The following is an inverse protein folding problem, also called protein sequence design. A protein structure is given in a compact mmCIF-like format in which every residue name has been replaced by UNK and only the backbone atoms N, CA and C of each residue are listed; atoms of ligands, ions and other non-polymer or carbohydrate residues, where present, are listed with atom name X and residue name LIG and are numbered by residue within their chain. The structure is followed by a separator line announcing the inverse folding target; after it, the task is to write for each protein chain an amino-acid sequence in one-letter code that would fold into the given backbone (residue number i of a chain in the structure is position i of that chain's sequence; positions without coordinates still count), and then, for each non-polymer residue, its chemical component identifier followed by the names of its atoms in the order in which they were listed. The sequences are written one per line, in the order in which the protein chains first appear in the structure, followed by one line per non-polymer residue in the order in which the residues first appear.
data_IF_165015290620
#
_entry.id   IF_165015290620
#
_cell.length_a   1.000
_cell.length_b   1.000
_cell.length_c   1.000
_cell.angle_alpha   90.00
_cell.angle_beta   90.00
_cell.angle_gamma   90.00
#
_symmetry.space_group_name_H-M   'P 1'
#
loop_
_entity.id
_entity.type
_entity.pdbx_description
1 polymer ?
#
# COMPACT_ATOMS: atom_id res chain seq x y z
N UNK A 1 -17.32 -4.69 10.19
CA UNK A 1 -16.37 -4.05 10.75
C UNK A 1 -15.55 -3.26 9.89
N UNK A 2 -14.75 -2.43 10.07
CA UNK A 2 -13.80 -2.05 9.45
C UNK A 2 -12.87 -2.43 9.58
N UNK A 3 -12.09 -3.06 8.81
CA UNK A 3 -10.94 -3.39 8.70
C UNK A 3 -9.69 -2.83 8.96
N UNK A 4 -9.84 -1.32 8.66
CA UNK A 4 -8.77 -0.52 8.17
C UNK A 4 -7.87 -0.08 9.55
N UNK A 5 -8.63 -0.36 10.95
CA UNK A 5 -8.04 -0.01 12.48
C UNK A 5 -6.63 -0.53 12.53
N UNK A 6 -6.49 -1.68 11.86
CA UNK A 6 -5.28 -2.60 12.23
C UNK A 6 -4.19 -2.37 10.57
N UNK A 7 -3.84 -1.43 10.42
CA UNK A 7 -3.33 -1.31 9.44
C UNK A 7 -1.84 -1.64 9.68
N UNK A 8 -1.38 -2.21 11.08
CA UNK A 8 -0.12 -2.73 11.44
C UNK A 8 0.01 -4.06 10.70
N UNK A 9 -1.24 -4.89 10.37
CA UNK A 9 -1.24 -5.70 10.09
C UNK A 9 -0.80 -6.04 8.52
N UNK A 10 -0.72 -4.60 8.17
CA UNK A 10 -0.42 -4.91 6.74
C UNK A 10 1.33 -4.74 6.32
N UNK A 11 1.93 -4.43 7.81
CA UNK A 11 3.48 -4.55 7.79
C UNK A 11 4.16 -5.99 7.44
N UNK A 12 4.77 -5.77 6.04
CA UNK A 12 5.56 -6.85 5.52
C UNK A 12 4.75 -7.49 4.22
N UNK A 13 3.45 -7.17 4.30
CA UNK A 13 2.55 -7.28 2.99
C UNK A 13 2.86 -6.43 1.49
N UNK A 14 2.84 -7.24 0.53
CA UNK A 14 3.15 -6.87 -0.44
C UNK A 14 1.99 -5.91 -1.28
N UNK A 15 2.24 -4.96 -1.83
CA UNK A 15 1.29 -3.87 -2.54
C UNK A 15 1.32 -4.02 -4.23
N UNK A 16 0.57 -3.79 -4.51
CA UNK A 16 -0.38 -4.11 -5.89
C UNK A 16 -0.82 -3.07 -6.16
N UNK A 17 -0.35 -2.48 -7.41
CA UNK A 17 -1.49 -1.24 -8.20
C UNK A 17 -2.41 -1.96 -8.82
N UNK A 18 -3.42 -0.90 -9.40
CA UNK A 18 -4.95 -1.71 -9.46
C UNK A 18 -4.52 -2.44 -10.60
N UNK A 19 -3.47 -1.76 -11.88
CA UNK A 19 -3.60 -2.82 -13.07
C UNK A 19 -2.24 -3.97 -12.70
N UNK A 20 -2.36 -4.23 -11.09
CA UNK A 20 -1.19 -5.67 -11.35
C UNK A 20 0.61 -5.18 -11.04
N UNK A 21 0.90 -4.21 -10.94
CA UNK A 21 2.54 -4.05 -11.00
C UNK A 21 2.56 -4.09 -9.61
N UNK A 22 3.65 -4.64 -8.83
CA UNK A 22 3.73 -4.93 -7.88
C UNK A 22 4.71 -3.59 -7.35
N UNK A 23 4.57 -3.13 -6.10
CA UNK A 23 5.03 -2.32 -5.60
C UNK A 23 6.11 -2.13 -4.55
N UNK A 24 5.73 -3.40 -4.10
CA UNK A 24 6.81 -3.68 -3.26
C UNK A 24 6.13 -3.92 -1.72
N UNK A 25 7.00 -4.20 -0.74
CA UNK A 25 6.49 -4.51 0.31
C UNK A 25 6.24 -3.29 1.65
N UNK A 26 4.70 -3.46 2.47
CA UNK A 26 4.92 -2.29 3.54
C UNK A 26 6.01 -2.41 4.69
N UNK A 27 6.46 -1.30 4.72
CA UNK A 27 7.98 -1.63 6.04
C UNK A 27 7.28 -0.79 7.10
N UNK A 28 6.52 0.05 7.01
CA UNK A 28 5.79 0.76 8.25
C UNK A 28 4.44 1.47 8.29
N UNK A 29 3.96 1.91 8.87
CA UNK A 29 2.74 2.23 9.24
C UNK A 29 2.39 3.87 9.59
N UNK A 30 1.98 4.64 9.67
CA UNK A 30 2.01 6.17 10.22
C UNK A 30 0.72 6.71 9.93
N UNK A 31 0.13 6.51 11.01
CA UNK A 31 -0.89 7.23 11.05
C UNK A 31 -1.96 6.06 10.20
N UNK A 32 -2.47 7.17 8.75
CA UNK A 32 -3.13 6.69 7.97
C UNK A 32 -2.61 6.40 7.06
N UNK A 33 -0.65 6.87 7.14
CA UNK A 33 -0.01 6.33 5.70
C UNK A 33 0.46 5.17 5.78
N UNK A 34 0.78 4.65 4.76
CA UNK A 34 1.65 3.45 4.19
C UNK A 34 2.88 3.68 3.72
N UNK A 35 3.97 3.06 4.31
CA UNK A 35 5.34 3.68 3.85
C UNK A 35 5.93 2.09 3.37
N UNK A 36 5.80 2.49 1.77
CA UNK A 36 6.09 0.99 0.67
C UNK A 36 7.64 1.12 0.52
N UNK A 37 8.30 -0.25 0.83
CA UNK A 37 9.44 -0.36 0.00
C UNK A 37 9.50 -1.25 -1.51
N UNK A 38 9.91 -0.92 -2.22
CA UNK A 38 10.43 -1.17 -3.48
C UNK A 38 11.26 -0.87 -4.22
N UNK A 39 11.32 -0.72 -5.75
CA UNK A 39 11.86 0.20 -6.53
C UNK A 39 12.52 1.61 -5.53
N UNK A 40 11.15 2.23 -5.07
CA UNK A 40 11.16 3.57 -4.61
C UNK A 40 10.38 3.63 -3.13
N UNK A 41 11.03 4.38 -3.01
CA UNK A 41 10.11 4.53 -1.38
C UNK A 41 9.41 5.00 -1.45
N UNK A 42 7.78 4.91 -1.19
CA UNK A 42 6.58 5.44 -1.22
C UNK A 42 5.80 5.79 -0.13
N UNK A 43 5.05 6.72 -0.13
CA UNK A 43 4.29 6.82 1.11
C UNK A 43 2.60 7.14 0.49
N UNK A 44 2.26 6.27 0.74
CA UNK A 44 0.37 6.36 0.11
C UNK A 44 -0.46 6.09 1.61
N UNK A 45 -1.49 7.23 1.09
CA UNK A 45 -2.42 7.59 2.23
C UNK A 45 -3.22 6.26 2.08
N UNK A 46 -3.40 5.15 3.42
CA UNK A 46 -4.47 4.08 3.36
C UNK A 46 -5.85 3.83 2.23
N UNK A 47 -6.25 5.22 2.65
CA UNK A 47 -7.66 5.39 1.96
C UNK A 47 -7.77 4.93 0.32
N UNK A 48 -6.62 4.58 -0.16
CA UNK A 48 -5.90 3.96 -1.57
C UNK A 48 -6.32 2.72 -1.40
N UNK A 49 -6.45 1.80 -0.27
CA UNK A 49 -6.35 0.47 -0.61
C UNK A 49 -7.82 0.23 -1.25
N UNK A 50 -7.35 -0.44 -2.42
CA UNK A 50 -8.82 -1.28 -2.79
C UNK A 50 -9.44 -2.45 -1.58
N UNK A 51 -8.88 -3.34 -1.45
CA UNK A 51 -8.98 -4.43 -0.94
C UNK A 51 -7.32 -5.58 -0.70
N UNK A 52 -7.97 -5.93 0.61
CA UNK A 52 -6.88 -6.82 1.17
C UNK A 52 -6.88 -8.27 1.00
N UNK A 53 -6.57 -9.38 0.37
CA UNK A 53 -7.14 -10.53 -0.12
C UNK A 53 -6.12 -11.77 1.53
N UNK A 54 -5.07 -10.72 2.13
CA UNK A 54 -4.55 -11.85 3.24
C UNK A 54 -3.38 -12.14 2.66
N UNK A 55 -2.68 -11.49 1.62
CA UNK A 55 -1.61 -11.84 0.99
C UNK A 55 -0.86 -10.51 0.55
N UNK A 56 -1.58 -9.56 -0.40
CA UNK A 56 -1.58 -8.47 -0.78
C UNK A 56 -2.27 -7.43 -0.38
N UNK A 57 -2.10 -6.01 -0.53
CA UNK A 57 -3.15 -5.36 -0.33
C UNK A 57 -2.82 -4.78 -2.47
N UNK A 58 -3.86 -4.41 -2.47
CA UNK A 58 -4.16 -3.76 -4.47
C UNK A 58 -4.70 -2.67 -3.52
N UNK A 59 -4.43 -1.74 -4.55
CA UNK A 59 -4.81 0.03 -4.47
C UNK A 59 -5.40 0.33 -5.40
N UNK A 60 -6.35 1.52 -5.48
CA UNK A 60 -7.43 1.83 -6.46
C UNK A 60 -6.59 2.59 -7.45
N UNK A 61 -5.21 2.84 -7.18
CA UNK A 61 -4.41 3.61 -8.40
C UNK A 61 -3.14 3.13 -9.26
N UNK A 62 -2.99 3.16 -9.90
CA UNK A 62 -2.15 2.80 -11.17
C UNK A 62 -0.57 3.04 -10.71
N UNK A 63 0.24 2.01 -11.54
CA UNK A 63 1.78 2.69 -11.22
C UNK A 63 1.91 4.16 -11.84
N UNK A 64 1.58 4.77 -12.12
CA UNK A 64 1.86 6.11 -12.09
C UNK A 64 1.53 6.96 -11.40
N UNK A 65 0.15 6.93 -11.17
CA UNK A 65 -0.60 7.39 -9.71
C UNK A 65 0.51 7.37 -8.29
N UNK A 66 0.93 5.61 -8.63
CA UNK A 66 1.18 5.45 -7.05
C UNK A 66 2.85 6.03 -6.56
N UNK A 67 3.42 6.04 -8.24
CA UNK A 67 4.88 7.13 -8.27
C UNK A 67 4.47 8.03 -7.52
N UNK A 68 3.51 9.14 -7.64
CA UNK A 68 3.49 10.66 -7.21
C UNK A 68 3.56 10.36 -5.78
N UNK A 69 3.48 9.57 -5.14
CA UNK A 69 4.04 9.56 -3.45
C UNK A 69 5.29 9.28 -3.22
N UNK A 70 6.23 9.19 -4.21
CA UNK A 70 7.32 8.65 -4.21
C UNK A 70 8.10 9.47 -3.01
N UNK A 71 9.30 9.20 -1.84
CA UNK A 71 9.58 10.21 -0.59
C UNK A 71 10.77 10.68 -1.32
#
# INVERSE_FOLDING_TARGET
MSTIHDLDRLVRKGVRTKDGNDLGNIIAVDGSNMTIQGRKMLKIPSTYIDFYNGSEVFLTLDIKEAFKYKI
#
